data_IF_743994263383
#
_entry.id   IF_743994263383
#
_cell.length_a   1.000
_cell.length_b   1.000
_cell.length_c   1.000
_cell.angle_alpha   90.00
_cell.angle_beta   90.00
_cell.angle_gamma   90.00
#
_symmetry.space_group_name_H-M   'P 1'
#
loop_
_entity.id
_entity.type
_entity.pdbx_description
1 polymer ?
#
# COMPACT_ATOMS: atom_id res chain seq x y z
N UNK A 1 43.63 12.74 -22.43
CA UNK A 1 42.92 13.89 -21.64
C UNK A 1 41.70 14.25 -22.90
N UNK A 2 40.51 14.17 -23.08
CA UNK A 2 39.32 15.04 -23.94
C UNK A 2 38.66 15.76 -22.79
N UNK A 3 38.68 17.28 -22.80
CA UNK A 3 38.00 18.05 -22.10
C UNK A 3 36.57 18.07 -23.65
N UNK A 4 35.29 17.83 -22.96
CA UNK A 4 34.39 18.22 -23.75
C UNK A 4 33.78 19.40 -23.08
N UNK A 5 33.84 20.83 -23.96
CA UNK A 5 32.94 21.80 -22.64
C UNK A 5 31.98 21.75 -23.67
N UNK A 6 30.67 21.69 -22.96
CA UNK A 6 29.05 22.08 -23.90
C UNK A 6 28.62 23.50 -22.67
N UNK A 7 28.10 24.37 -23.49
CA UNK A 7 27.52 25.54 -22.95
C UNK A 7 25.76 25.56 -23.43
N UNK A 8 24.83 25.30 -22.82
CA UNK A 8 23.00 24.90 -22.38
C UNK A 8 22.54 26.14 -22.06
N UNK A 9 21.75 26.92 -22.72
CA UNK A 9 21.56 27.77 -22.30
C UNK A 9 19.59 27.74 -22.71
N UNK A 10 18.73 28.50 -21.73
CA UNK A 10 17.17 28.79 -21.81
C UNK A 10 16.06 27.32 -22.43
N UNK A 11 16.90 26.46 -21.43
CA UNK A 11 16.20 25.03 -21.23
C UNK A 11 16.18 23.98 -19.95
N UNK A 12 15.09 23.44 -19.98
CA UNK A 12 14.90 22.45 -18.93
C UNK A 12 16.23 21.19 -19.32
N UNK A 13 16.52 21.14 -18.51
CA UNK A 13 18.05 20.34 -18.80
C UNK A 13 17.68 18.87 -17.42
N UNK A 14 17.35 17.49 -17.82
CA UNK A 14 17.60 16.11 -17.16
C UNK A 14 18.86 15.86 -17.42
N UNK A 15 19.70 15.71 -16.09
CA UNK A 15 21.05 15.59 -16.27
C UNK A 15 21.20 13.87 -15.86
N UNK A 16 21.80 13.33 -16.51
CA UNK A 16 22.01 12.11 -16.36
C UNK A 16 23.52 11.70 -16.23
N UNK A 17 24.17 11.35 -15.24
CA UNK A 17 25.52 11.11 -14.64
C UNK A 17 25.76 9.68 -14.23
N UNK A 18 27.14 9.14 -14.77
CA UNK A 18 27.51 7.68 -14.40
C UNK A 18 29.02 7.70 -13.90
N UNK A 19 28.89 7.41 -12.63
CA UNK A 19 30.13 7.21 -12.02
C UNK A 19 30.87 6.06 -11.68
N UNK A 20 32.00 5.92 -12.47
CA UNK A 20 32.44 4.06 -12.45
C UNK A 20 33.41 4.30 -11.90
N UNK A 21 34.17 3.35 -11.34
CA UNK A 21 35.37 3.79 -10.18
C UNK A 21 35.77 4.80 -9.67
N UNK A 22 35.40 5.48 -9.16
CA UNK A 22 35.65 6.69 -8.55
C UNK A 22 35.18 7.07 -7.10
N UNK A 23 36.18 7.60 -6.38
CA UNK A 23 36.07 8.07 -5.26
C UNK A 23 36.00 9.71 -4.86
N UNK A 24 34.72 10.59 -4.78
CA UNK A 24 34.55 11.50 -4.44
C UNK A 24 33.37 12.04 -3.71
N UNK A 25 33.40 13.35 -3.53
CA UNK A 25 32.37 14.29 -2.36
C UNK A 25 31.73 14.63 -4.06
N UNK A 26 30.74 15.21 -3.70
CA UNK A 26 29.42 16.45 -4.45
C UNK A 26 28.95 16.84 -3.36
N UNK A 27 29.33 17.74 -3.01
CA UNK A 27 29.22 18.99 -2.43
C UNK A 27 28.26 19.98 -2.64
N UNK A 28 27.57 19.78 -3.59
CA UNK A 28 26.04 20.70 -3.58
C UNK A 28 25.86 20.37 -5.25
N UNK A 29 24.50 20.20 -5.61
CA UNK A 29 23.73 19.77 -6.64
C UNK A 29 22.50 20.78 -6.75
N UNK A 30 22.78 21.95 -7.15
CA UNK A 30 21.43 23.09 -7.01
C UNK A 30 21.55 23.77 -8.13
N UNK A 31 20.33 23.86 -8.96
CA UNK A 31 19.59 24.54 -10.05
C UNK A 31 20.12 25.84 -10.04
N UNK A 32 21.59 26.47 -10.07
CA UNK A 32 21.98 27.75 -10.84
C UNK A 32 23.27 27.58 -10.18
N UNK A 33 24.06 27.87 -11.78
CA UNK A 33 25.81 28.43 -12.18
C UNK A 33 26.60 27.00 -11.24
N UNK A 34 26.84 26.19 -11.50
CA UNK A 34 28.52 25.70 -11.14
C UNK A 34 29.52 25.81 -12.01
N UNK A 35 30.68 26.52 -11.52
CA UNK A 35 31.98 26.16 -12.43
C UNK A 35 32.34 25.47 -11.03
N UNK A 36 33.13 23.95 -11.12
CA UNK A 36 33.83 22.97 -10.10
C UNK A 36 35.33 23.67 -11.07
N UNK A 37 36.07 23.56 -10.40
CA UNK A 37 37.75 24.09 -10.40
C UNK A 37 38.08 22.87 -9.95
N UNK A 38 38.81 21.54 -10.82
CA UNK A 38 40.10 20.74 -9.68
C UNK A 38 40.94 21.30 -8.75
N UNK A 39 40.78 21.36 -7.18
CA UNK A 39 41.95 21.27 -6.80
C UNK A 39 42.01 20.08 -6.11
N UNK A 40 43.41 19.54 -6.02
CA UNK A 40 44.51 18.48 -5.34
C UNK A 40 44.15 17.08 -5.26
N UNK A 41 45.35 16.01 -5.83
CA UNK A 41 44.97 15.15 -5.17
C UNK A 41 44.82 13.51 -5.57
N UNK A 42 45.98 13.27 -6.59
CA UNK A 42 46.01 11.90 -7.23
C UNK A 42 45.39 10.86 -7.30
N UNK A 43 44.03 10.58 -8.00
CA UNK A 43 43.73 9.62 -8.69
C UNK A 43 43.03 9.77 -9.98
N UNK A 44 42.88 8.90 -11.01
CA UNK A 44 42.96 9.19 -12.66
C UNK A 44 41.50 10.07 -12.64
N UNK A 45 41.87 11.33 -13.14
CA UNK A 45 40.79 12.29 -13.57
C UNK A 45 40.06 11.93 -14.73
N UNK A 46 39.04 11.80 -14.93
CA UNK A 46 38.07 12.32 -16.07
C UNK A 46 37.45 13.50 -15.63
N UNK A 47 38.06 14.27 -16.05
CA UNK A 47 37.11 15.82 -15.77
C UNK A 47 36.12 16.20 -17.08
N UNK A 48 34.94 16.33 -15.86
CA UNK A 48 33.55 16.58 -17.20
C UNK A 48 33.43 18.18 -16.29
N UNK A 49 33.57 19.35 -17.21
CA UNK A 49 32.78 21.07 -16.52
C UNK A 49 31.82 20.97 -17.61
N UNK A 50 30.46 21.08 -16.71
CA UNK A 50 29.07 21.35 -17.43
C UNK A 50 28.72 22.66 -16.67
N UNK A 51 28.91 24.14 -17.49
CA UNK A 51 28.59 25.17 -17.14
C UNK A 51 27.03 25.09 -17.71
N UNK A 52 26.56 25.98 -16.78
CA UNK A 52 24.73 25.79 -16.75
C UNK A 52 24.64 27.20 -16.45
N UNK A 53 23.84 27.99 -17.36
CA UNK A 53 23.41 29.45 -17.33
C UNK A 53 22.61 29.57 -17.62
N UNK A 54 21.79 30.55 -16.94
CA UNK A 54 20.21 31.11 -17.25
C UNK A 54 19.32 29.66 -17.24
N UNK A 55 19.53 28.81 -16.20
CA UNK A 55 18.92 27.27 -17.18
C UNK A 55 18.43 27.15 -15.57
N UNK A 56 17.39 26.08 -15.05
CA UNK A 56 17.11 25.19 -13.86
C UNK A 56 17.19 23.85 -14.53
N UNK A 57 18.04 23.08 -13.39
CA UNK A 57 18.33 21.84 -13.48
C UNK A 57 17.18 21.29 -12.12
N UNK A 58 16.39 21.03 -12.75
CA UNK A 58 15.24 20.59 -12.20
C UNK A 58 15.71 19.31 -11.59
N UNK A 59 16.56 18.30 -12.00
CA UNK A 59 16.29 16.99 -11.94
C UNK A 59 18.02 16.46 -12.20
N UNK A 60 18.48 15.99 -11.31
CA UNK A 60 19.61 14.87 -12.05
C UNK A 60 19.26 13.00 -11.53
N UNK A 61 19.92 12.42 -12.49
CA UNK A 61 19.99 11.21 -12.22
C UNK A 61 21.08 10.51 -12.23
N UNK A 62 21.92 9.98 -10.89
CA UNK A 62 22.65 9.65 -10.38
C UNK A 62 22.67 7.82 -10.82
N UNK A 63 24.02 7.28 -11.18
CA UNK A 63 23.79 5.89 -10.86
C UNK A 63 25.77 5.61 -10.65
N UNK A 64 25.92 5.30 -9.51
CA UNK A 64 27.00 4.77 -9.21
C UNK A 64 27.28 3.13 -8.98
N UNK A 65 28.54 2.64 -10.03
CA UNK A 65 29.02 1.46 -10.08
C UNK A 65 30.34 1.48 -9.61
N UNK A 66 30.76 0.40 -8.67
CA UNK A 66 31.85 0.51 -7.90
C UNK A 66 32.95 1.96 -7.19
N UNK A 67 31.86 2.55 -7.09
CA UNK A 67 32.43 3.70 -6.58
C UNK A 67 31.83 4.29 -4.93
N UNK A 68 32.76 4.87 -4.96
CA UNK A 68 32.86 5.42 -2.91
C UNK A 68 31.91 7.36 -3.77
N UNK A 69 31.14 7.85 -2.87
CA UNK A 69 30.12 8.76 -2.88
C UNK A 69 29.66 9.23 -2.20
N UNK A 70 30.09 10.67 -2.15
CA UNK A 70 29.57 11.22 -0.70
C UNK A 70 28.33 12.16 -1.44
N UNK A 71 27.15 12.48 -1.40
CA UNK A 71 25.84 13.36 -2.12
C UNK A 71 25.79 14.21 -1.06
N UNK A 72 26.00 15.55 -0.83
CA UNK A 72 25.35 16.25 0.42
C UNK A 72 24.74 17.48 -0.33
N UNK A 73 23.48 18.07 0.43
CA UNK A 73 22.62 19.10 0.08
C UNK A 73 22.18 18.90 -1.34
N UNK A 74 21.51 17.81 -1.39
CA UNK A 74 21.09 17.16 -3.63
C UNK A 74 19.87 17.48 -3.35
N UNK A 75 19.01 17.72 -4.24
CA UNK A 75 18.10 17.27 -5.10
C UNK A 75 17.74 16.63 -5.81
N UNK A 76 18.18 15.09 -5.83
CA UNK A 76 18.29 13.82 -6.98
C UNK A 76 16.88 13.53 -6.95
N UNK A 77 16.47 13.47 -8.57
CA UNK A 77 15.39 12.40 -8.93
C UNK A 77 15.95 11.10 -8.79
N UNK A 78 16.50 10.41 -9.77
CA UNK A 78 16.22 9.32 -9.40
C UNK A 78 18.01 8.48 -9.32
N UNK A 79 18.02 8.02 -8.14
CA UNK A 79 19.34 7.36 -7.40
C UNK A 79 19.68 6.20 -7.82
N UNK A 80 20.45 5.42 -8.49
CA UNK A 80 20.83 4.25 -8.37
C UNK A 80 22.47 3.63 -8.06
N UNK A 81 22.36 3.25 -6.48
CA UNK A 81 23.67 2.47 -6.20
C UNK A 81 23.74 1.07 -6.50
N UNK A 82 24.97 0.49 -7.14
CA UNK A 82 24.95 -0.65 -7.86
C UNK A 82 26.80 -0.97 -7.40
N UNK A 83 26.45 -2.54 -7.49
CA UNK A 83 28.40 -3.01 -7.55
C UNK A 83 29.36 -2.63 -6.45
N UNK A 84 29.10 -3.62 -5.69
CA UNK A 84 30.45 -2.50 -4.72
C UNK A 84 30.55 -1.53 -4.38
N UNK A 85 29.32 -0.34 -4.80
CA UNK A 85 29.41 1.29 -4.39
C UNK A 85 29.06 1.27 -2.26
N UNK A 86 30.06 1.96 -2.15
CA UNK A 86 29.57 2.93 -1.00
C UNK A 86 29.28 4.49 -0.58
N UNK A 87 28.02 4.68 -0.47
CA UNK A 87 27.15 5.97 -0.61
C UNK A 87 26.71 6.13 0.99
N UNK A 88 27.33 7.63 0.73
CA UNK A 88 26.53 8.77 1.70
C UNK A 88 25.74 9.78 1.18
N UNK A 89 24.74 9.43 2.05
CA UNK A 89 23.74 11.24 1.15
C UNK A 89 23.31 11.47 2.60
N UNK A 90 23.45 12.80 2.52
CA UNK A 90 23.35 13.63 3.47
C UNK A 90 22.78 15.51 3.69
N UNK A 91 21.67 15.55 3.86
CA UNK A 91 21.13 16.66 4.25
C UNK A 91 20.48 16.69 2.72
N UNK A 92 19.74 15.83 1.76
CA UNK A 92 19.45 15.77 0.49
C UNK A 92 17.94 15.07 0.67
N UNK A 93 17.36 15.50 -0.50
CA UNK A 93 16.00 14.94 -0.93
C UNK A 93 15.91 14.29 -2.41
N UNK A 94 16.08 13.07 -2.24
CA UNK A 94 16.24 11.71 -3.14
C UNK A 94 14.56 11.59 -3.09
N UNK A 95 14.47 11.03 -4.73
CA UNK A 95 12.65 10.93 -5.09
C UNK A 95 12.54 9.63 -5.31
N UNK A 96 13.91 8.68 -5.90
CA UNK A 96 13.58 7.53 -6.32
C UNK A 96 15.45 7.25 -5.83
N UNK A 97 15.73 6.64 -4.73
CA UNK A 97 17.10 5.61 -4.40
C UNK A 97 16.49 3.78 -4.81
N UNK A 98 17.11 3.61 -5.66
CA UNK A 98 17.67 1.99 -6.12
C UNK A 98 18.42 1.24 -5.04
N UNK A 99 19.02 0.32 -4.52
CA UNK A 99 20.13 0.38 -3.97
C UNK A 99 20.48 -1.35 -4.58
N UNK A 100 22.23 -2.06 -5.24
CA UNK A 100 22.11 -3.60 -5.47
C UNK A 100 23.34 -3.80 -5.00
N UNK A 101 23.70 -4.86 -4.66
CA UNK A 101 24.92 -4.70 -4.20
C UNK A 101 25.94 -4.09 -3.97
N UNK A 102 25.46 -2.93 -2.69
CA UNK A 102 26.12 -1.46 -2.44
C UNK A 102 25.63 -1.18 -1.18
N UNK A 103 26.34 -0.71 -0.51
CA UNK A 103 25.83 0.36 0.84
C UNK A 103 25.72 1.49 0.71
N UNK A 104 24.45 2.24 1.52
CA UNK A 104 24.09 3.02 1.37
C UNK A 104 23.61 3.77 2.91
N UNK A 105 24.38 4.91 3.48
CA UNK A 105 23.94 5.57 4.49
C UNK A 105 23.61 6.54 4.45
N UNK A 106 22.51 7.55 5.14
CA UNK A 106 21.94 8.33 4.72
C UNK A 106 21.51 9.03 6.12
N UNK A 107 21.60 9.99 6.63
CA UNK A 107 21.94 11.27 7.47
C UNK A 107 21.09 12.68 7.33
N UNK A 108 20.13 12.78 7.92
CA UNK A 108 19.07 14.19 7.99
C UNK A 108 18.71 14.12 6.47
N UNK A 109 18.40 13.49 5.67
CA UNK A 109 17.82 13.04 4.27
C UNK A 109 16.50 12.81 4.30
N UNK A 110 15.40 12.81 3.02
CA UNK A 110 14.14 12.46 3.00
C UNK A 110 14.48 11.68 1.07
N UNK A 111 14.11 10.30 1.67
CA UNK A 111 14.05 9.15 0.75
C UNK A 111 12.68 9.13 -0.21
N UNK A 112 12.07 9.69 -1.05
CA UNK A 112 10.80 9.52 -1.42
C UNK A 112 10.25 7.68 -1.52
N UNK A 113 11.02 7.07 -2.02
CA UNK A 113 10.95 6.07 -2.00
C UNK A 113 12.32 5.21 -2.26
N UNK A 114 12.72 3.97 -1.64
CA UNK A 114 14.10 3.30 -1.42
C UNK A 114 13.47 1.97 -1.94
N UNK A 115 14.41 1.17 -2.78
CA UNK A 115 14.42 0.20 -3.28
C UNK A 115 15.54 -0.68 -2.63
N UNK A 116 15.44 -1.52 -2.19
CA UNK A 116 16.97 -2.42 -1.76
C UNK A 116 17.00 -3.67 -2.58
N UNK A 117 17.59 -3.80 -3.41
CA UNK A 117 17.78 -4.90 -4.20
C UNK A 117 18.87 -5.99 -3.10
N UNK A 118 19.53 -7.03 -3.90
CA UNK A 118 20.38 -8.03 -3.54
C UNK A 118 21.86 -7.11 -2.88
N UNK A 119 21.96 -8.30 -1.82
CA UNK A 119 23.35 -8.15 -1.18
C UNK A 119 23.44 -6.51 -0.93
N UNK A 120 22.75 -5.74 -0.02
CA UNK A 120 22.33 -4.23 0.05
C UNK A 120 22.16 -4.44 1.21
N UNK A 121 23.00 -3.01 1.93
CA UNK A 121 23.09 -2.69 3.48
C UNK A 121 22.66 -1.11 3.54
N UNK A 122 21.27 -0.64 4.26
CA UNK A 122 20.83 0.11 4.44
C UNK A 122 21.08 0.94 5.24
N UNK A 123 21.80 1.93 5.95
CA UNK A 123 21.82 2.65 7.18
C UNK A 123 21.13 4.04 7.34
N UNK A 124 19.67 4.69 7.59
CA UNK A 124 19.23 5.59 8.19
C UNK A 124 19.04 6.23 9.11
N UNK A 125 19.61 7.20 9.50
CA UNK A 125 19.57 8.17 11.10
C UNK A 125 19.26 9.69 10.35
N UNK A 126 18.20 9.81 11.37
CA UNK A 126 17.65 11.59 11.54
C UNK A 126 16.24 11.47 10.24
N UNK A 127 16.03 10.57 9.36
CA UNK A 127 15.96 10.63 7.97
C UNK A 127 14.23 10.53 7.79
N UNK A 128 13.74 11.13 6.97
CA UNK A 128 12.48 10.36 6.26
C UNK A 128 12.33 9.51 5.23
N UNK A 129 12.26 8.37 5.00
CA UNK A 129 11.67 7.58 3.87
C UNK A 129 10.62 6.69 3.88
N UNK A 130 10.30 6.60 2.28
CA UNK A 130 9.82 5.49 2.11
C UNK A 130 9.81 4.20 1.44
N UNK A 131 9.93 2.74 1.78
CA UNK A 131 10.89 1.48 1.88
C UNK A 131 9.78 0.79 0.76
N UNK A 132 10.35 0.18 0.34
CA UNK A 132 9.98 -1.16 -0.58
C UNK A 132 10.48 -2.37 0.16
N UNK A 133 9.50 -3.68 0.53
CA UNK A 133 9.95 -4.38 1.12
C UNK A 133 9.92 -5.23 -0.20
N UNK A 134 11.41 -6.26 -0.54
CA UNK A 134 11.23 -7.33 -1.28
C UNK A 134 11.56 -8.67 -0.77
N UNK A 135 10.57 -9.23 -0.90
CA UNK A 135 10.23 -11.07 -0.65
C UNK A 135 10.78 -11.95 -1.85
N UNK A 136 11.86 -12.61 -1.90
CA UNK A 136 12.03 -13.36 -2.52
C UNK A 136 11.96 -14.92 -2.28
N UNK A 137 11.06 -15.71 -3.05
CA UNK A 137 10.70 -17.22 -1.95
C UNK A 137 10.20 -17.47 -0.55
N UNK A 138 9.56 -16.24 -0.54
CA UNK A 138 9.47 -16.23 1.27
C UNK A 138 8.10 -16.75 1.02
N UNK A 139 7.28 -17.38 2.38
CA UNK A 139 6.29 -18.26 2.82
C UNK A 139 6.11 -17.80 4.30
N UNK A 140 4.60 -17.37 4.42
CA UNK A 140 4.32 -17.28 5.77
C UNK A 140 3.40 -15.86 5.81
N UNK A 141 3.17 -15.56 7.34
CA UNK A 141 3.25 -14.38 7.54
C UNK A 141 4.17 -13.65 7.24
N UNK A 142 3.84 -11.99 7.16
CA UNK A 142 5.18 -10.88 7.21
C UNK A 142 4.32 -9.76 7.67
N UNK A 143 5.13 -9.36 8.65
CA UNK A 143 4.93 -8.22 9.30
C UNK A 143 5.80 -6.89 8.90
N UNK A 144 5.21 -5.70 8.67
CA UNK A 144 6.24 -4.44 7.93
C UNK A 144 6.36 -3.90 9.31
N UNK A 145 7.90 -3.60 9.30
CA UNK A 145 8.98 -3.05 10.65
C UNK A 145 7.65 -1.73 10.92
N UNK A 146 8.00 -1.70 12.37
CA UNK A 146 6.78 0.07 12.50
C UNK A 146 8.10 0.84 13.32
N UNK A 147 7.83 2.27 13.56
CA UNK A 147 8.10 2.95 15.05
C UNK A 147 9.73 3.96 14.32
N UNK A 148 10.39 4.43 15.09
CA UNK A 148 11.05 5.54 14.31
C UNK A 148 12.59 4.48 14.57
N UNK A 149 12.69 3.41 14.81
CA UNK A 149 13.95 2.90 14.76
C UNK A 149 13.72 1.42 14.84
N UNK A 150 14.56 0.75 13.91
CA UNK A 150 14.32 -0.82 14.00
C UNK A 150 15.36 -1.43 12.95
N UNK A 151 15.65 -2.56 12.65
CA UNK A 151 16.50 -3.28 11.89
C UNK A 151 15.57 -4.44 11.70
N UNK A 152 15.74 -4.52 10.21
CA UNK A 152 15.02 -5.42 8.88
C UNK A 152 16.03 -5.81 8.28
N UNK A 153 16.09 -7.40 7.94
CA UNK A 153 16.71 -8.09 7.45
C UNK A 153 15.53 -9.16 6.11
N UNK A 154 16.07 -9.23 5.31
CA UNK A 154 16.12 -10.52 3.97
C UNK A 154 17.23 -11.16 3.58
N UNK A 155 17.39 -12.24 4.71
CA UNK A 155 18.31 -13.16 4.16
C UNK A 155 18.38 -13.89 2.98
N UNK A 156 17.26 -14.04 2.35
CA UNK A 156 17.51 -14.84 1.06
C UNK A 156 18.15 -13.81 -0.12
N UNK A 157 17.86 -12.60 -0.08
CA UNK A 157 18.76 -11.84 -0.71
C UNK A 157 19.97 -10.93 -0.07
N UNK A 158 19.82 -10.79 1.07
CA UNK A 158 21.00 -10.77 1.69
C UNK A 158 21.23 -8.85 1.91
N UNK A 159 19.71 -8.50 2.11
CA UNK A 159 19.97 -7.63 2.42
C UNK A 159 19.32 -6.98 3.93
N UNK A 160 19.94 -6.00 4.49
CA UNK A 160 19.96 -5.33 6.01
C UNK A 160 19.15 -3.97 5.83
N UNK A 161 18.80 -3.42 6.32
CA UNK A 161 18.26 -2.11 6.69
C UNK A 161 18.29 -2.03 8.36
N UNK A 162 18.80 -0.90 8.30
CA UNK A 162 18.81 0.04 9.57
C UNK A 162 18.21 1.16 9.84
N UNK A 163 17.01 1.52 10.56
CA UNK A 163 16.65 2.60 10.90
C UNK A 163 16.80 3.01 12.17
N UNK A 164 17.19 4.20 12.12
CA UNK A 164 17.46 5.34 13.70
C UNK A 164 16.90 6.37 14.03
N UNK A 165 15.84 6.64 14.41
CA UNK A 165 15.41 8.09 14.65
C UNK A 165 15.14 8.59 13.13
N UNK A 166 14.44 7.23 12.79
CA UNK A 166 13.85 8.05 11.65
C UNK A 166 12.22 7.93 11.38
N UNK A 167 11.25 8.73 10.22
CA UNK A 167 10.23 8.53 9.82
C UNK A 167 9.97 7.48 8.79
N UNK A 168 9.28 6.41 8.54
CA UNK A 168 9.07 5.41 7.56
C UNK A 168 7.73 6.21 7.07
N UNK A 169 6.99 6.72 6.44
CA UNK A 169 5.64 7.56 6.20
C UNK A 169 5.01 6.38 4.78
N UNK A 170 5.91 5.60 4.24
CA UNK A 170 4.83 4.68 3.22
C UNK A 170 5.57 3.55 3.22
N UNK A 171 5.56 1.93 2.72
CA UNK A 171 5.43 1.18 2.43
C UNK A 171 4.88 0.70 1.36
N UNK A 172 6.08 -0.04 -0.30
CA UNK A 172 5.67 -0.63 -0.75
C UNK A 172 6.08 -2.35 -0.52
N UNK A 173 5.95 -3.18 -1.33
CA UNK A 173 5.73 -4.65 -1.00
C UNK A 173 5.88 -5.28 -2.73
N UNK A 174 6.95 -5.93 -2.64
CA UNK A 174 7.44 -6.69 -4.22
C UNK A 174 7.75 -7.88 -3.39
N UNK A 175 6.71 -8.72 -4.05
CA UNK A 175 6.50 -10.53 -3.59
C UNK A 175 7.55 -10.90 -5.22
N UNK A 176 8.42 -11.95 -4.74
CA UNK A 176 9.01 -12.60 -6.17
C UNK A 176 9.28 -13.53 -5.61
N UNK A 177 9.59 -14.76 -6.63
CA UNK A 177 10.41 -15.85 -7.23
C UNK A 177 9.38 -17.20 -6.02
N UNK A 178 8.12 -16.96 -6.22
CA UNK A 178 6.89 -18.18 -6.10
C UNK A 178 6.81 -17.97 -4.16
N UNK A 179 7.39 -16.46 -4.02
CA UNK A 179 7.01 -16.10 -2.78
C UNK A 179 5.30 -16.06 -2.50
N UNK A 180 4.93 -16.98 -1.06
CA UNK A 180 3.19 -17.30 -0.67
C UNK A 180 3.40 -16.08 0.78
N UNK A 181 3.35 -15.05 0.61
CA UNK A 181 2.61 -14.00 1.86
C UNK A 181 1.19 -14.17 2.34
N UNK A 182 1.39 -13.29 3.29
CA UNK A 182 -0.20 -13.02 4.07
C UNK A 182 0.74 -11.99 4.77
N UNK A 183 -0.51 -10.38 4.95
CA UNK A 183 -0.36 -9.26 5.52
C UNK A 183 -1.06 -8.79 5.85
N UNK A 184 -1.34 -8.44 7.32
CA UNK A 184 -3.06 -7.94 7.81
C UNK A 184 -2.58 -6.20 8.32
N UNK A 185 -3.74 -6.19 7.93
CA UNK A 185 -3.28 -4.08 8.83
C UNK A 185 -2.47 -3.64 8.08
N UNK A 186 -1.89 -3.71 7.67
CA UNK A 186 -1.03 -3.05 6.20
C UNK A 186 -1.79 -1.65 5.82
N UNK A 187 -0.69 -0.95 5.97
CA UNK A 187 -0.63 0.21 5.29
C UNK A 187 0.58 0.61 4.01
N UNK A 188 -0.25 0.03 2.90
CA UNK A 188 0.69 -0.11 1.68
C UNK A 188 0.48 0.61 0.70
N UNK A 189 1.34 1.36 0.10
CA UNK A 189 1.97 2.84 -1.01
C UNK A 189 1.22 1.72 -2.42
N UNK A 190 1.95 0.49 -2.80
CA UNK A 190 1.48 -0.45 -3.56
C UNK A 190 2.11 -1.68 -3.36
N UNK A 191 1.38 -3.09 -3.65
CA UNK A 191 1.69 -4.35 -4.00
C UNK A 191 1.93 -4.40 -5.39
N UNK A 192 3.50 -5.34 -5.54
CA UNK A 192 3.76 -5.65 -6.64
C UNK A 192 3.95 -7.58 -6.24
N UNK A 193 3.34 -8.38 -7.43
CA UNK A 193 3.70 -9.56 -7.31
C UNK A 193 4.38 -10.11 -8.66
N UNK A 194 5.41 -10.41 -8.64
CA UNK A 194 6.29 -11.34 -9.55
C UNK A 194 6.41 -12.63 -9.73
N UNK A 195 6.99 -13.89 -10.50
CA UNK A 195 7.46 -14.88 -10.51
C UNK A 195 6.81 -15.93 -9.93
N UNK A 196 5.51 -16.04 -10.14
CA UNK A 196 4.51 -17.11 -9.75
C UNK A 196 4.39 -16.68 -8.13
N UNK A 197 4.24 -15.08 -7.21
CA UNK A 197 3.66 -15.12 -6.45
C UNK A 197 2.48 -15.58 -5.64
N UNK A 198 2.30 -15.30 -4.41
CA UNK A 198 0.98 -15.20 -4.12
C UNK A 198 1.04 -14.51 -2.91
N UNK A 199 0.21 -13.18 -2.76
CA UNK A 199 0.13 -12.49 -2.08
C UNK A 199 -1.55 -11.99 -1.33
N UNK A 200 -1.75 -12.66 -0.24
CA UNK A 200 -3.21 -12.05 0.73
C UNK A 200 -2.85 -10.79 1.78
N UNK A 201 -3.72 -10.08 1.49
CA UNK A 201 -4.07 -8.54 1.91
C UNK A 201 -4.87 -8.97 2.79
N UNK A 202 -4.93 -8.96 4.03
CA UNK A 202 -6.11 -9.25 5.29
C UNK A 202 -6.49 -7.88 5.45
N UNK A 203 -7.66 -6.75 5.50
CA UNK A 203 -8.29 -5.34 5.77
C UNK A 203 -7.10 -4.58 5.41
N UNK A 204 -6.12 -4.46 4.47
CA UNK A 204 -5.23 -3.57 3.72
C UNK A 204 -5.73 -2.22 3.87
N UNK A 205 -4.77 -1.07 4.11
CA UNK A 205 -5.02 0.50 3.47
C UNK A 205 -4.24 0.22 2.00
N UNK A 206 -4.85 0.62 0.68
CA UNK A 206 -4.08 0.65 -0.45
C UNK A 206 -4.21 1.62 -1.03
N UNK A 207 -2.80 2.73 -1.11
CA UNK A 207 -3.00 3.84 -1.86
C UNK A 207 -2.84 3.60 -3.25
N UNK A 208 -2.68 2.37 -4.21
CA UNK A 208 -2.77 2.16 -5.55
C UNK A 208 -3.13 0.61 -5.55
N UNK A 209 -3.60 0.80 -6.51
CA UNK A 209 -4.28 -0.87 -7.39
C UNK A 209 -3.10 -1.38 -7.00
N UNK A 210 -2.68 -2.80 -6.72
CA UNK A 210 -1.82 -3.92 -7.28
C UNK A 210 -1.44 -3.95 -8.33
N UNK A 211 -0.12 -4.47 -9.03
CA UNK A 211 0.36 -5.01 -9.86
C UNK A 211 0.96 -6.74 -10.02
N UNK A 212 0.27 -6.98 -11.12
CA UNK A 212 1.17 -8.38 -11.20
C UNK A 212 1.22 -8.90 -12.63
N UNK A 213 2.77 -9.79 -12.35
CA UNK A 213 3.05 -10.14 -13.39
C UNK A 213 3.32 -11.75 -13.37
N UNK A 214 4.07 -12.44 -14.59
CA UNK A 214 4.15 -13.81 -14.69
C UNK A 214 3.51 -14.87 -13.55
N UNK A 215 2.03 -15.02 -13.75
CA UNK A 215 1.42 -16.16 -13.13
C UNK A 215 1.04 -15.62 -11.74
N UNK A 216 1.41 -14.27 -10.91
CA UNK A 216 0.97 -14.15 -9.86
C UNK A 216 0.05 -13.45 -9.25
N UNK A 217 -0.32 -13.39 -8.32
CA UNK A 217 -1.80 -13.48 -7.70
C UNK A 217 -1.39 -12.82 -6.57
N UNK A 218 -2.38 -11.61 -6.59
CA UNK A 218 -2.82 -10.98 -5.01
C UNK A 218 -3.98 -10.65 -4.86
N UNK A 219 -4.49 -11.19 -3.36
CA UNK A 219 -5.66 -11.49 -3.21
C UNK A 219 -6.10 -10.44 -1.98
N UNK A 220 -6.84 -9.19 -2.12
CA UNK A 220 -7.53 -8.27 -0.90
C UNK A 220 -8.58 -8.76 -0.59
N UNK A 221 -8.57 -9.33 0.52
CA UNK A 221 -9.48 -9.89 1.86
C UNK A 221 -10.05 -8.86 2.87
N UNK A 222 -11.15 -8.70 3.30
CA UNK A 222 -11.81 -7.69 4.02
C UNK A 222 -12.43 -8.64 4.95
N UNK A 223 -12.86 -8.22 6.66
CA UNK A 223 -13.09 -8.66 7.28
C UNK A 223 -14.50 -8.54 7.38
N UNK A 224 -15.76 -9.01 7.58
CA UNK A 224 -16.88 -9.05 7.78
C UNK A 224 -17.69 -9.56 8.96
N UNK A 225 -18.04 -8.53 10.06
CA UNK A 225 -18.74 -8.74 10.86
C UNK A 225 -20.57 -9.08 10.47
N UNK A 226 -21.35 -9.69 10.86
CA UNK A 226 -23.11 -10.05 10.45
C UNK A 226 -23.27 -10.36 11.92
N UNK A 227 -24.06 -9.18 12.25
CA UNK A 227 -25.19 -10.17 13.72
C UNK A 227 -26.69 -9.49 12.97
N UNK A 228 -27.33 -10.78 13.30
CA UNK A 228 -29.21 -10.70 13.33
C UNK A 228 -29.70 -10.33 14.39
N UNK A 229 -30.74 -9.87 13.85
CA UNK A 229 -31.65 -9.20 14.83
C UNK A 229 -32.95 -9.71 14.34
N UNK A 230 -33.53 -10.66 15.25
CA UNK A 230 -35.20 -11.23 15.45
C UNK A 230 -36.11 -10.48 16.68
N UNK A 231 -36.66 -9.81 15.76
CA UNK A 231 -37.99 -9.48 16.46
C UNK A 231 -37.61 -8.20 17.74
N UNK A 232 -36.46 -7.62 17.58
CA UNK A 232 -35.69 -6.55 17.97
C UNK A 232 -34.78 -6.73 18.95
N UNK A 233 -34.15 -8.13 18.98
CA UNK A 233 -33.26 -8.76 19.82
C UNK A 233 -31.88 -9.85 18.89
N UNK A 234 -31.41 -9.95 19.74
CA UNK A 234 -30.12 -11.31 19.09
C UNK A 234 -31.18 -12.59 19.23
N UNK A 235 -30.57 -13.13 18.27
CA UNK A 235 -31.49 -14.21 18.43
C UNK A 235 -30.48 -15.60 19.60
N UNK A 236 -30.83 -16.47 20.22
CA UNK A 236 -29.71 -17.26 20.92
C UNK A 236 -28.96 -18.38 19.40
N UNK A 237 -29.54 -18.54 18.26
CA UNK A 237 -28.78 -19.15 16.99
C UNK A 237 -29.50 -18.62 15.89
N UNK A 238 -28.50 -18.69 14.84
CA UNK A 238 -29.11 -17.99 13.72
C UNK A 238 -28.51 -19.14 12.36
N UNK A 239 -28.93 -19.46 11.75
CA UNK A 239 -28.29 -19.82 10.35
C UNK A 239 -27.84 -18.93 9.03
N UNK A 240 -27.02 -18.36 9.35
CA UNK A 240 -26.27 -17.46 8.28
C UNK A 240 -25.74 -17.98 7.09
N UNK A 241 -26.10 -17.42 5.63
CA UNK A 241 -25.60 -18.04 4.15
C UNK A 241 -25.12 -16.99 3.85
N UNK A 242 -23.76 -16.65 3.35
CA UNK A 242 -22.89 -15.82 2.41
C UNK A 242 -23.24 -16.03 1.20
N UNK A 243 -23.71 -15.70 0.57
CA UNK A 243 -23.51 -15.97 -1.03
C UNK A 243 -23.13 -15.14 -1.87
N UNK A 244 -22.49 -15.31 -2.92
CA UNK A 244 -21.90 -14.51 -4.42
C UNK A 244 -22.39 -14.67 -5.42
N UNK A 245 -23.55 -13.96 -5.89
CA UNK A 245 -24.36 -14.49 -6.58
C UNK A 245 -25.12 -15.30 -6.32
N UNK A 246 -24.75 -16.94 -7.21
CA UNK A 246 -25.85 -17.92 -6.73
C UNK A 246 -24.97 -18.83 -6.30
N UNK A 247 -23.94 -18.35 -5.80
CA UNK A 247 -22.93 -19.75 -5.21
C UNK A 247 -22.49 -19.43 -3.56
N UNK A 248 -22.89 -20.45 -3.14
CA UNK A 248 -23.30 -20.62 -1.13
C UNK A 248 -20.91 -20.47 -1.33
N UNK A 249 -20.76 -19.22 -0.41
CA UNK A 249 -19.50 -19.32 0.19
C UNK A 249 -19.35 -19.67 1.70
N UNK A 250 -20.00 -19.57 2.37
CA UNK A 250 -20.08 -19.56 3.24
C UNK A 250 -21.78 -20.21 3.94
N UNK A 251 -21.90 -21.22 5.13
CA UNK A 251 -22.91 -21.68 5.60
C UNK A 251 -22.61 -22.25 6.99
N UNK A 252 -22.71 -21.28 8.23
CA UNK A 252 -22.68 -21.49 9.29
C UNK A 252 -23.80 -21.40 10.49
N UNK A 253 -24.15 -21.64 11.24
CA UNK A 253 -24.63 -22.05 12.54
C UNK A 253 -24.10 -21.06 13.47
N UNK A 254 -24.73 -19.54 13.46
CA UNK A 254 -24.26 -18.73 14.26
C UNK A 254 -24.82 -18.72 15.74
N UNK A 255 -23.92 -18.40 16.85
CA UNK A 255 -24.07 -18.40 18.29
C UNK A 255 -24.56 -16.71 18.51
N UNK A 256 -25.84 -16.37 19.30
CA UNK A 256 -25.74 -15.26 19.44
C UNK A 256 -26.52 -14.40 18.29
N UNK A 257 -26.56 -15.18 16.91
CA UNK A 257 -26.70 -14.19 16.00
C UNK A 257 -24.99 -13.23 15.52
N UNK A 258 -24.11 -13.72 15.82
CA UNK A 258 -22.87 -13.31 15.68
C UNK A 258 -21.91 -13.98 14.51
N UNK A 259 -21.31 -13.54 13.50
CA UNK A 259 -20.37 -14.54 12.65
C UNK A 259 -19.64 -13.77 12.06
N UNK A 260 -18.28 -13.87 12.51
CA UNK A 260 -17.04 -12.99 11.71
C UNK A 260 -16.51 -13.91 10.70
N UNK A 261 -15.81 -13.15 10.11
CA UNK A 261 -15.19 -13.71 8.68
C UNK A 261 -14.89 -12.92 7.80
N UNK A 262 -13.61 -13.60 7.16
CA UNK A 262 -13.10 -12.93 5.96
C UNK A 262 -13.20 -12.95 4.60
N UNK A 263 -13.64 -12.43 3.92
CA UNK A 263 -14.03 -12.66 2.27
C UNK A 263 -12.94 -11.92 1.28
N UNK A 264 -13.17 -12.59 0.40
CA UNK A 264 -11.80 -11.74 -0.99
C UNK A 264 -12.88 -10.60 -1.46
N UNK A 265 -12.32 -9.47 -1.21
CA UNK A 265 -12.89 -8.26 -2.00
C UNK A 265 -12.24 -8.22 -3.77
N UNK A 266 -11.17 -8.61 -3.96
CA UNK A 266 -10.40 -8.36 -4.98
C UNK A 266 -9.53 -9.60 -5.48
N UNK A 267 -9.50 -10.01 -6.75
CA UNK A 267 -8.27 -10.89 -6.97
C UNK A 267 -7.67 -9.91 -8.64
N UNK A 268 -6.38 -9.92 -8.27
CA UNK A 268 -5.70 -9.61 -8.90
C UNK A 268 -4.67 -10.74 -9.73
N UNK A 269 -4.87 -11.10 -10.79
CA UNK A 269 -3.87 -11.82 -11.71
C UNK A 269 -3.37 -11.19 -12.87
N UNK A 270 -2.23 -11.60 -13.30
CA UNK A 270 -1.38 -11.16 -14.00
C UNK A 270 -2.03 -11.02 -15.81
N UNK A 271 -3.76 -11.46 -15.92
CA UNK A 271 -4.54 -11.43 -16.85
C UNK A 271 -5.49 -10.66 -16.60
N UNK A 272 -5.92 -10.40 -15.72
CA UNK A 272 -7.38 -10.00 -15.25
C UNK A 272 -7.74 -9.50 -13.53
N UNK A 273 -8.43 -8.47 -13.57
CA UNK A 273 -8.49 -8.21 -12.20
C UNK A 273 -10.07 -8.28 -11.93
N UNK A 274 -10.75 -9.22 -10.97
CA UNK A 274 -11.76 -9.79 -10.59
C UNK A 274 -12.38 -8.97 -9.57
N UNK A 275 -13.11 -8.13 -9.48
CA UNK A 275 -14.07 -7.93 -8.19
C UNK A 275 -14.82 -8.87 -7.62
N UNK A 276 -14.55 -9.17 -6.19
CA UNK A 276 -15.16 -10.14 -5.93
C UNK A 276 -16.48 -9.48 -4.61
N UNK A 277 -16.50 -7.81 -4.39
CA UNK A 277 -17.16 -7.33 -3.39
C UNK A 277 -18.34 -7.73 -3.05
N UNK A 278 -19.34 -7.83 -3.75
CA UNK A 278 -20.67 -7.98 -3.94
C UNK A 278 -21.01 -9.46 -3.02
N UNK A 279 -21.68 -9.39 -2.35
CA UNK A 279 -22.16 -10.44 -1.18
C UNK A 279 -23.40 -9.97 -0.92
N UNK A 280 -24.23 -11.41 -1.02
CA UNK A 280 -25.76 -11.52 -0.21
C UNK A 280 -25.57 -12.18 0.67
N UNK A 281 -25.86 -11.70 2.24
CA UNK A 281 -25.90 -12.35 3.21
C UNK A 281 -27.61 -12.31 3.69
N UNK A 282 -27.98 -13.72 3.89
CA UNK A 282 -29.05 -14.44 4.13
C UNK A 282 -28.81 -14.88 6.05
N UNK A 283 -29.82 -14.59 6.78
CA UNK A 283 -30.19 -15.29 7.80
C UNK A 283 -31.65 -15.84 8.43
N UNK A 284 -31.50 -16.81 8.61
CA UNK A 284 -32.28 -17.57 9.03
C UNK A 284 -32.66 -18.12 10.43
N UNK A 285 -34.05 -17.94 11.62
CA UNK A 285 -34.15 -18.17 12.67
C UNK A 285 -35.61 -18.73 12.50
N UNK A 286 -35.42 -20.19 12.90
CA UNK A 286 -36.44 -20.64 12.93
C UNK A 286 -37.29 -21.14 11.40
N UNK A 287 -38.54 -20.62 11.18
CA UNK A 287 -39.13 -20.51 10.40
C UNK A 287 -39.06 -19.22 9.68
N UNK A 288 -38.33 -18.00 9.61
CA UNK A 288 -38.20 -16.53 9.38
C UNK A 288 -36.85 -16.47 9.19
N UNK A 289 -36.64 -15.99 7.41
CA UNK A 289 -35.37 -15.32 6.85
C UNK A 289 -35.48 -14.16 6.94
N UNK A 290 -34.08 -13.28 6.67
CA UNK A 290 -34.28 -12.13 6.25
C UNK A 290 -32.97 -12.24 5.41
N UNK A 291 -32.81 -10.57 4.55
CA UNK A 291 -31.52 -10.68 3.80
C UNK A 291 -30.97 -9.62 3.57
N UNK A 292 -29.88 -9.12 3.54
CA UNK A 292 -29.35 -8.20 3.08
C UNK A 292 -28.09 -8.25 2.02
N UNK A 293 -28.00 -7.22 1.34
CA UNK A 293 -26.94 -6.95 0.19
C UNK A 293 -25.62 -6.08 0.66
N UNK A 294 -24.24 -6.15 0.41
CA UNK A 294 -23.12 -5.38 0.56
C UNK A 294 -22.08 -5.64 -0.86
N UNK A 295 -21.43 -4.16 -0.77
CA UNK A 295 -20.26 -4.37 -1.76
C UNK A 295 -19.43 -3.99 -0.27
N UNK A 296 -18.44 -5.08 -0.12
CA UNK A 296 -17.44 -5.40 1.10
C UNK A 296 -15.98 -4.43 0.36
N UNK A 297 -15.73 -3.26 1.02
CA UNK A 297 -14.90 -2.48 0.44
C UNK A 297 -13.84 -2.17 1.22
N UNK A 298 -14.38 -2.18 2.64
CA UNK A 298 -13.78 -2.03 3.92
C UNK A 298 -14.10 -2.68 4.95
N UNK A 299 -13.54 -3.00 5.67
CA UNK A 299 -14.10 -3.71 7.31
C UNK A 299 -15.79 -3.39 7.94
N UNK A 300 -16.17 -4.27 7.60
CA UNK A 300 -17.75 -3.93 7.56
C UNK A 300 -18.63 -4.72 8.54
N UNK A 301 -19.14 -4.26 9.43
CA UNK A 301 -20.19 -4.78 10.47
C UNK A 301 -21.63 -4.63 9.37
N UNK A 302 -22.44 -5.96 9.31
CA UNK A 302 -24.14 -5.78 9.13
C UNK A 302 -24.92 -6.42 9.67
N UNK A 303 -25.92 -5.32 9.90
CA UNK A 303 -27.20 -6.26 10.99
C UNK A 303 -28.15 -6.60 9.54
N UNK A 304 -28.65 -8.32 9.56
CA UNK A 304 -29.13 -8.39 8.99
C UNK A 304 -30.88 -8.84 9.96
N UNK A 305 -32.23 -8.25 9.92
CA UNK A 305 -33.16 -8.20 10.47
C UNK A 305 -34.07 -9.12 10.05
N UNK A 306 -34.50 -9.66 10.38
CA UNK A 306 -35.69 -11.02 10.30
C UNK A 306 -36.54 -11.27 11.52
N UNK A 307 -37.80 -10.45 10.33
CA UNK A 307 -38.96 -10.21 11.11
C UNK A 307 -39.94 -12.17 11.89
N UNK A 308 -40.18 -11.92 12.95
CA UNK A 308 -40.85 -12.70 12.99
C UNK A 308 -41.92 -12.36 13.52
N UNK A 309 -42.47 -12.98 14.53
CA UNK A 309 -44.11 -12.87 14.73
C UNK A 309 -44.57 -11.73 15.34
N UNK A 310 -43.53 -11.21 16.10
CA UNK A 310 -43.61 -10.32 17.15
C UNK A 310 -43.99 -8.66 16.49
N UNK A 311 -43.10 -8.59 15.07
CA UNK A 311 -42.70 -7.68 14.19
C UNK A 311 -43.95 -7.70 13.87
N UNK A 312 -44.38 -8.64 12.95
CA UNK A 312 -45.41 -8.85 12.21
C UNK A 312 -46.87 -8.43 12.97
N UNK A 313 -47.00 -8.58 14.30
CA UNK A 313 -48.21 -8.55 15.12
C UNK A 313 -48.29 -7.13 15.08
N UNK A 314 -46.85 -5.97 15.46
CA UNK A 314 -47.04 -5.19 15.79
C UNK A 314 -47.40 -4.27 14.35
N UNK A 315 -47.05 -4.70 13.40
CA UNK A 315 -46.92 -3.86 11.91
C UNK A 315 -48.83 -4.39 11.67
N UNK A 316 -49.25 -5.11 12.01
CA UNK A 316 -50.74 -5.29 12.11
C UNK A 316 -51.56 -4.81 13.14
N UNK A 317 -50.97 -4.47 14.10
CA UNK A 317 -51.72 -3.59 15.05
C UNK A 317 -51.62 -2.30 14.40
N UNK A 318 -50.83 -1.55 14.20
CA UNK A 318 -50.55 -0.26 13.71
C UNK A 318 -51.43 -0.17 12.39
N UNK A 319 -52.03 -1.09 11.57
CA UNK A 319 -52.62 -0.67 10.41
C UNK A 319 -53.66 -0.94 10.58
N UNK A 320 -54.25 -1.92 11.84
CA UNK A 320 -55.84 -1.69 12.82
C UNK A 320 -56.05 -0.12 13.22
N UNK A 321 -55.41 0.06 14.08
CA UNK A 321 -55.47 1.17 14.41
C UNK A 321 -55.54 2.63 13.51
N UNK A 322 -54.38 2.42 12.28
CA UNK A 322 -54.84 3.65 11.49
C UNK A 322 -55.99 3.54 10.62
N UNK A 323 -56.63 2.11 10.22
CA UNK A 323 -58.28 1.44 9.69
C UNK A 323 -59.03 2.35 10.06
N UNK A 324 -58.70 1.88 11.78
CA UNK A 324 -59.94 2.67 12.97
C UNK A 324 -60.00 3.93 12.78
N UNK A 325 -58.80 4.54 12.60
CA UNK A 325 -58.99 6.15 12.79
C UNK A 325 -59.72 6.54 11.84
N UNK A 326 -59.22 6.10 10.14
CA UNK A 326 -59.94 6.99 9.18
C UNK A 326 -60.90 6.70 9.00
N UNK A 327 -61.93 5.36 9.64
CA UNK A 327 -62.76 5.17 9.80
C UNK A 327 -63.73 6.61 10.50
N UNK A 328 -62.91 6.34 11.88
CA UNK A 328 -63.42 7.22 12.72
C UNK A 328 -63.62 8.48 12.34
N UNK A 329 -62.91 9.25 11.81
CA UNK A 329 -63.25 10.67 11.22
C UNK A 329 -63.93 10.77 10.09
N UNK A 330 -63.90 9.77 9.30
CA UNK A 330 -65.21 9.48 8.13
C UNK A 330 -66.55 9.49 8.66
N UNK A 331 -66.86 8.09 9.55
CA UNK A 331 -67.96 8.93 10.42
C UNK A 331 -68.16 10.15 11.01
N UNK A 332 -67.12 10.65 11.66
CA UNK A 332 -67.38 11.96 12.29
C UNK A 332 -67.91 13.75 10.50
N UNK A 333 -67.13 13.16 9.82
CA UNK A 333 -67.35 14.15 8.95
C UNK A 333 -69.12 14.00 8.13
N UNK A 334 -69.25 12.23 8.22
CA UNK A 334 -70.77 12.28 7.74
C UNK A 334 -72.09 12.99 8.48
N UNK A 335 -71.81 12.70 9.78
CA UNK A 335 -72.48 13.30 10.97
C UNK A 335 -72.59 14.74 11.35
N UNK A 336 -71.31 15.24 10.38
CA UNK A 336 -71.46 16.63 10.53
C UNK A 336 -71.99 17.94 9.16
N UNK A 337 -72.13 16.46 7.87
CA UNK A 337 -73.28 17.23 6.85
C UNK A 337 -74.30 16.81 6.99
N UNK A 338 -75.05 16.23 8.04
CA UNK A 338 -76.18 15.48 7.83
C UNK A 338 -76.75 16.52 8.91
#
# INVERSE_FOLDING_TARGET
SGRINSTVEDTELGLSLTYERVAREIQTITAATFELTEETGAHVSFGWALSVSNSKVEEVNLTATNANLTLSSGRIMDFLAWTFSEIAIENSRVNRTSVQNAHLTANDATLRMTTPGMNTDIQLTDSRCGLSAIYWSQHGEVDLPTGSSFSWENPRIGTHIEIADSEIYDWALAAMGGSNLTLRDEHLLVVEGYQLSNVRLLDPLLETPPRVEDLSRVTVLRSLTIQVMYDFRHPGSAKITVLRGSDTIVQVDATEGRYETVLPQVVVTSSERRDMGDYTIQATVGGFSGRASLYLYEDTSITVWVFGPLTWSLIGMVVVLVAFFVYWIYKKQRRKNT
#
